data_IF_709742386847
#
_entry.id   IF_709742386847
#
_cell.length_a   1.000
_cell.length_b   1.000
_cell.length_c   1.000
_cell.angle_alpha   90.00
_cell.angle_beta   90.00
_cell.angle_gamma   90.00
#
_symmetry.space_group_name_H-M   'P 1'
#
loop_
_entity.id
_entity.type
_entity.pdbx_description
1 polymer ?
#
# COMPACT_ATOMS: atom_id res chain seq x y z
N UNK A 1 -15.29 42.69 61.04
CA UNK A 1 -15.38 42.03 60.13
C UNK A 1 -14.52 41.53 59.23
N UNK A 2 -13.60 40.18 59.84
CA UNK A 2 -12.78 39.89 59.52
C UNK A 2 -12.72 38.58 58.60
N UNK A 3 -12.12 38.78 57.23
CA UNK A 3 -12.35 38.02 55.85
C UNK A 3 -11.29 36.85 56.11
N UNK A 4 -11.28 35.63 56.16
CA UNK A 4 -10.04 34.79 56.46
C UNK A 4 -10.09 34.24 55.28
N UNK A 5 -8.95 34.06 54.61
CA UNK A 5 -8.57 34.21 53.31
C UNK A 5 -8.13 32.50 53.55
N UNK A 6 -9.06 31.49 53.33
CA UNK A 6 -7.92 30.05 52.97
C UNK A 6 -7.41 29.61 51.92
N UNK A 7 -6.40 29.65 51.83
CA UNK A 7 -5.47 29.22 50.43
C UNK A 7 -5.61 28.03 50.44
N UNK A 8 -6.22 27.25 49.50
CA UNK A 8 -6.46 26.04 49.02
C UNK A 8 -4.95 25.26 49.46
N UNK A 9 -5.32 24.05 49.60
CA UNK A 9 -3.19 23.42 49.84
C UNK A 9 -3.62 23.10 48.17
N UNK A 10 -2.26 23.37 47.54
CA UNK A 10 -1.77 22.81 46.46
C UNK A 10 -1.43 21.18 46.47
N UNK A 11 -1.96 20.74 45.24
CA UNK A 11 -1.36 19.07 45.21
C UNK A 11 -0.69 18.94 45.74
N UNK A 12 -0.50 17.68 46.47
CA UNK A 12 1.42 17.36 46.71
C UNK A 12 2.02 16.78 45.61
N UNK A 13 3.46 16.69 45.55
CA UNK A 13 4.36 16.35 44.82
C UNK A 13 4.42 15.09 44.20
N UNK A 14 3.64 14.42 45.10
CA UNK A 14 3.17 12.84 44.50
C UNK A 14 2.76 12.66 43.69
N UNK A 15 1.10 13.17 44.14
CA UNK A 15 0.10 13.06 43.56
C UNK A 15 0.51 13.92 41.84
N UNK A 16 0.96 15.12 42.00
CA UNK A 16 1.46 15.24 40.46
C UNK A 16 2.58 14.47 39.46
N UNK A 17 3.07 13.97 40.43
CA UNK A 17 4.17 12.93 39.74
C UNK A 17 3.85 11.44 39.62
N UNK A 18 2.85 10.99 40.33
CA UNK A 18 1.68 9.75 39.32
C UNK A 18 0.77 9.91 38.22
N UNK A 19 0.38 11.59 38.43
CA UNK A 19 -0.74 12.02 37.11
C UNK A 19 0.19 12.11 35.87
N UNK A 20 0.84 12.68 36.50
CA UNK A 20 2.38 12.33 35.25
C UNK A 20 2.74 11.44 34.64
N UNK A 21 2.79 10.60 35.40
CA UNK A 21 3.62 8.93 34.87
C UNK A 21 2.37 8.47 34.00
N UNK A 22 0.87 8.40 34.48
CA UNK A 22 -0.26 8.02 33.97
C UNK A 22 -0.64 8.81 32.58
N UNK A 23 -0.30 10.04 32.65
CA UNK A 23 -0.64 11.24 31.04
C UNK A 23 0.62 10.32 30.22
N UNK A 24 1.71 10.50 30.29
CA UNK A 24 2.87 9.47 29.57
C UNK A 24 2.25 8.39 29.22
N UNK A 25 1.88 7.58 30.34
CA UNK A 25 1.48 5.99 29.50
C UNK A 25 0.19 5.61 28.73
N UNK A 26 -0.89 7.12 29.10
CA UNK A 26 -1.95 7.04 27.85
C UNK A 26 -1.48 7.60 26.76
N UNK A 27 -0.26 8.73 26.92
CA UNK A 27 -0.35 9.33 25.74
C UNK A 27 0.57 7.83 24.39
N UNK A 28 1.46 7.27 25.13
CA UNK A 28 2.03 6.09 25.20
C UNK A 28 0.84 5.06 23.91
N UNK A 29 0.32 4.65 24.57
CA UNK A 29 -1.06 4.14 24.38
C UNK A 29 -1.64 4.58 23.32
N UNK A 30 -2.06 5.43 23.25
CA UNK A 30 -2.66 6.46 22.06
C UNK A 30 -1.55 6.37 20.89
N UNK A 31 -0.34 6.47 20.70
CA UNK A 31 0.35 6.19 19.86
C UNK A 31 0.65 5.14 19.05
N UNK A 32 0.85 4.29 19.93
CA UNK A 32 1.09 2.63 19.62
C UNK A 32 -0.53 2.09 18.83
N UNK A 33 -1.96 2.72 19.48
CA UNK A 33 -2.56 2.20 18.65
C UNK A 33 -3.02 2.76 17.37
N UNK A 34 -2.54 4.80 16.91
CA UNK A 34 -2.46 4.80 16.13
C UNK A 34 -1.72 4.31 14.96
N UNK A 35 -0.82 3.77 14.85
CA UNK A 35 0.36 2.72 14.17
C UNK A 35 -0.17 1.64 13.85
N UNK A 36 -1.31 0.65 14.86
CA UNK A 36 -1.99 -0.54 14.58
C UNK A 36 -2.72 -0.24 12.64
N UNK A 37 -3.26 1.65 13.19
CA UNK A 37 -4.52 1.60 11.80
C UNK A 37 -3.44 2.03 10.72
N UNK A 38 -2.46 1.77 10.35
CA UNK A 38 -1.55 2.30 9.36
C UNK A 38 -0.61 0.86 8.64
N UNK A 39 -0.77 -0.19 9.60
CA UNK A 39 -0.43 -1.51 8.90
C UNK A 39 -0.98 -2.05 8.12
N UNK A 40 -0.19 -2.34 6.70
CA UNK A 40 -0.94 -3.27 6.02
C UNK A 40 -1.43 -4.74 6.03
N UNK A 41 -2.80 -4.52 6.20
CA UNK A 41 -3.58 -5.65 6.14
C UNK A 41 -3.04 -7.01 5.61
N UNK A 42 -2.21 -6.77 4.24
CA UNK A 42 -1.51 -7.98 3.67
C UNK A 42 0.24 -7.73 4.05
N UNK A 43 1.18 -8.28 4.53
CA UNK A 43 1.85 -8.07 4.61
C UNK A 43 3.35 -9.65 3.79
N UNK A 44 2.50 -10.15 3.56
CA UNK A 44 3.41 -10.99 2.62
C UNK A 44 1.97 -11.87 1.40
N UNK A 45 2.79 -12.14 0.10
CA UNK A 45 1.94 -12.47 -0.70
C UNK A 45 1.69 -14.10 -0.52
N UNK A 46 0.34 -14.78 -1.12
CA UNK A 46 0.03 -15.95 -1.07
C UNK A 46 0.92 -17.16 -1.70
N UNK A 47 1.28 -16.60 -2.64
CA UNK A 47 2.41 -17.15 -3.91
C UNK A 47 4.02 -16.46 -3.83
N UNK A 48 4.58 -17.02 -3.50
CA UNK A 48 5.91 -16.81 -3.41
C UNK A 48 6.64 -16.62 -4.81
N UNK A 49 6.32 -17.71 -5.46
CA UNK A 49 6.63 -17.37 -6.99
C UNK A 49 5.99 -17.56 -8.07
N UNK A 50 4.68 -16.05 -7.99
CA UNK A 50 3.77 -16.29 -8.81
C UNK A 50 4.09 -15.79 -10.45
N UNK A 51 3.52 -17.09 -11.32
CA UNK A 51 3.82 -17.06 -12.80
C UNK A 51 2.64 -16.59 -13.69
N UNK A 52 1.75 -16.10 -13.34
CA UNK A 52 0.30 -15.47 -13.63
C UNK A 52 0.46 -13.98 -13.06
N UNK A 53 1.25 -13.08 -13.86
CA UNK A 53 0.98 -11.55 -13.56
C UNK A 53 0.53 -10.80 -14.15
N UNK A 54 -0.48 -9.78 -14.08
CA UNK A 54 -1.17 -8.99 -14.72
C UNK A 54 -0.36 -7.67 -14.22
N UNK A 55 0.39 -6.62 -15.10
CA UNK A 55 0.83 -5.66 -14.56
C UNK A 55 -0.38 -4.31 -15.44
N UNK A 56 -1.04 -3.55 -14.75
CA UNK A 56 -1.97 -2.09 -15.54
C UNK A 56 -2.03 -0.75 -14.74
N UNK A 57 -2.23 -0.05 -16.06
CA UNK A 57 -1.33 0.95 -15.67
C UNK A 57 -1.29 2.11 -17.12
N UNK A 58 -0.52 2.91 -17.25
CA UNK A 58 -0.18 3.90 -18.55
C UNK A 58 0.77 3.70 -19.11
N UNK A 59 1.40 4.91 -20.08
CA UNK A 59 2.23 4.70 -20.91
C UNK A 59 3.92 4.29 -20.51
N UNK A 60 3.84 4.76 -18.46
CA UNK A 60 4.89 4.52 -18.21
C UNK A 60 5.02 2.94 -18.11
N UNK A 61 4.38 2.06 -17.80
CA UNK A 61 4.67 0.59 -18.35
C UNK A 61 4.51 -0.01 -19.61
N UNK A 62 4.03 0.89 -20.49
CA UNK A 62 4.22 1.06 -21.92
C UNK A 62 5.23 0.93 -22.89
N UNK A 63 6.09 1.98 -22.42
CA UNK A 63 6.69 2.69 -23.91
C UNK A 63 8.46 2.42 -23.26
N UNK A 64 8.39 1.08 -22.23
CA UNK A 64 10.28 0.83 -21.95
C UNK A 64 9.73 -0.80 -22.23
N UNK A 65 9.56 -1.11 -23.33
CA UNK A 65 9.50 -2.26 -23.82
C UNK A 65 8.22 -3.25 -23.01
N UNK A 66 7.25 -2.45 -23.10
CA UNK A 66 6.49 -3.09 -21.52
C UNK A 66 7.29 -3.25 -20.13
N UNK A 67 6.75 -2.83 -19.55
CA UNK A 67 7.74 -3.33 -18.49
C UNK A 67 7.48 -5.05 -17.64
N UNK A 68 6.43 -5.52 -18.11
CA UNK A 68 6.65 -6.96 -17.95
C UNK A 68 7.31 -7.80 -18.41
N UNK A 69 8.03 -7.27 -19.73
CA UNK A 69 8.31 -8.41 -20.77
C UNK A 69 9.82 -8.08 -19.66
N UNK A 70 10.55 -6.90 -19.37
CA UNK A 70 12.10 -6.83 -18.36
C UNK A 70 12.01 -7.45 -17.55
N UNK A 71 10.65 -7.73 -16.50
CA UNK A 71 10.87 -8.37 -15.60
C UNK A 71 11.11 -9.97 -15.87
N UNK A 72 9.77 -10.50 -16.97
CA UNK A 72 10.22 -11.99 -17.54
C UNK A 72 11.40 -12.18 -17.95
N UNK A 73 12.28 -11.12 -17.97
CA UNK A 73 13.91 -11.77 -18.61
C UNK A 73 14.48 -11.50 -17.67
N UNK A 74 14.33 -10.43 -16.84
CA UNK A 74 15.35 -10.92 -15.55
C UNK A 74 14.93 -12.33 -14.39
N UNK A 75 13.83 -12.50 -14.18
CA UNK A 75 13.53 -14.01 -13.67
C UNK A 75 13.92 -14.94 -14.25
N UNK A 76 14.23 -15.15 -16.00
CA UNK A 76 14.99 -16.04 -16.73
C UNK A 76 16.21 -15.58 -16.48
N UNK A 77 17.03 -15.13 -16.31
CA UNK A 77 18.40 -14.24 -15.89
C UNK A 77 18.70 -14.88 -14.63
N UNK A 78 17.47 -14.66 -13.69
CA UNK A 78 17.82 -15.71 -12.10
C UNK A 78 17.87 -16.74 -12.18
N UNK A 79 17.24 -17.83 -13.07
CA UNK A 79 16.19 -18.80 -13.00
C UNK A 79 16.43 -19.45 -14.68
N UNK A 80 17.96 -20.01 -14.57
CA UNK A 80 18.14 -20.69 -15.72
C UNK A 80 17.32 -21.95 -16.61
N UNK A 81 16.59 -22.55 -15.41
CA UNK A 81 15.47 -23.52 -15.42
C UNK A 81 13.85 -22.88 -15.65
N UNK A 82 13.92 -21.96 -15.28
CA UNK A 82 12.48 -20.88 -15.39
C UNK A 82 12.68 -20.43 -16.95
N UNK A 83 11.81 -21.32 -18.33
CA UNK A 83 11.82 -20.74 -19.26
C UNK A 83 10.41 -19.71 -19.47
N UNK A 84 10.76 -18.43 -20.12
CA UNK A 84 9.88 -17.67 -20.54
C UNK A 84 7.89 -18.28 -20.83
N UNK A 85 8.07 -19.35 -21.47
CA UNK A 85 6.42 -19.69 -21.95
C UNK A 85 5.92 -20.26 -20.86
N UNK A 86 6.90 -20.37 -19.61
CA UNK A 86 6.05 -20.74 -18.42
C UNK A 86 5.33 -19.82 -17.65
N UNK A 87 5.92 -18.59 -18.19
CA UNK A 87 5.21 -16.95 -17.64
C UNK A 87 3.73 -16.73 -18.09
N UNK A 88 2.72 -16.61 -17.57
CA UNK A 88 1.56 -15.93 -18.15
C UNK A 88 1.04 -14.35 -17.85
N UNK A 89 2.23 -13.42 -18.05
CA UNK A 89 2.32 -12.15 -17.94
C UNK A 89 1.64 -11.12 -19.02
N UNK A 90 0.98 -10.48 -18.31
CA UNK A 90 0.14 -9.45 -19.37
C UNK A 90 0.30 -8.30 -18.37
N UNK A 91 0.02 -7.08 -19.85
CA UNK A 91 -0.02 -5.93 -19.72
C UNK A 91 -1.26 -4.86 -20.06
N UNK A 92 -1.84 -4.55 -19.02
CA UNK A 92 -3.00 -3.53 -20.13
C UNK A 92 -3.03 -2.09 -19.97
N UNK A 93 -2.12 -1.50 -20.94
CA UNK A 93 -2.14 0.06 -20.55
C UNK A 93 -2.76 0.94 -21.53
N UNK A 94 -3.43 1.62 -20.77
CA UNK A 94 -3.97 3.12 -22.14
C UNK A 94 -3.19 4.59 -21.70
N UNK A 95 -2.48 4.61 -22.17
CA UNK A 95 -1.90 6.00 -22.25
C UNK A 95 -2.21 7.05 -21.49
N UNK A 96 -1.90 7.74 -20.51
CA UNK A 96 -2.29 9.24 -20.05
C UNK A 96 -3.36 8.66 -18.65
N UNK A 97 -3.23 7.42 -18.70
CA UNK A 97 -4.90 7.04 -17.95
C UNK A 97 -4.39 6.79 -16.15
N UNK A 98 -5.13 7.58 -15.45
CA UNK A 98 -5.10 6.47 -13.99
C UNK A 98 -6.13 5.40 -14.10
N UNK A 99 -5.85 4.57 -12.81
CA UNK A 99 -6.51 3.21 -12.53
C UNK A 99 -8.09 3.62 -12.88
N UNK A 100 -8.74 4.32 -12.42
CA UNK A 100 -10.30 4.50 -12.51
C UNK A 100 -10.68 4.01 -13.77
N UNK A 101 -9.75 4.49 -15.32
CA UNK A 101 -10.19 4.15 -16.46
C UNK A 101 -10.01 2.73 -17.10
N UNK A 102 -9.53 2.00 -16.25
CA UNK A 102 -9.33 0.10 -16.20
C UNK A 102 -10.25 -0.46 -15.68
N UNK A 103 -10.73 -0.89 -16.24
CA UNK A 103 -12.21 -1.92 -16.34
C UNK A 103 -11.53 -2.98 -15.46
N UNK A 104 -11.07 -2.85 -14.61
CA UNK A 104 -10.25 -3.92 -13.53
C UNK A 104 -11.02 -5.58 -12.72
N UNK A 105 -12.19 -5.22 -12.85
CA UNK A 105 -13.40 -6.44 -12.68
C UNK A 105 -13.13 -7.11 -13.46
N UNK A 106 -13.37 -6.87 -15.02
CA UNK A 106 -13.14 -7.75 -16.41
C UNK A 106 -11.75 -8.05 -16.60
N UNK A 107 -10.43 -7.11 -16.65
CA UNK A 107 -9.07 -7.43 -16.17
C UNK A 107 -8.38 -8.64 -15.78
N UNK A 108 -9.36 -8.38 -14.64
CA UNK A 108 -8.97 -9.50 -13.16
C UNK A 108 -9.75 -11.32 -13.83
N UNK A 109 -10.82 -10.91 -14.45
CA UNK A 109 -11.74 -12.03 -14.51
C UNK A 109 -11.35 -13.30 -15.47
N UNK A 110 -11.07 -14.53 -14.96
CA UNK A 110 -10.18 -15.53 -15.97
C UNK A 110 -10.41 -15.69 -17.04
N UNK A 111 -9.88 -16.14 -17.96
CA UNK A 111 -10.19 -15.92 -19.44
C UNK A 111 -10.25 -14.72 -20.22
N UNK A 112 -10.59 -13.80 -19.74
CA UNK A 112 -10.40 -12.38 -20.90
C UNK A 112 -9.35 -11.96 -21.65
N UNK A 113 -8.57 -11.89 -21.31
CA UNK A 113 -7.13 -11.79 -21.44
C UNK A 113 -6.09 -12.90 -22.11
N UNK A 114 -6.26 -14.10 -21.98
CA UNK A 114 -5.68 -15.15 -22.33
C UNK A 114 -4.68 -16.01 -21.60
N UNK A 115 -5.72 -15.61 -20.23
CA UNK A 115 -5.03 -15.98 -19.02
C UNK A 115 -6.21 -17.23 -18.54
N UNK A 116 -6.24 -18.04 -18.25
CA UNK A 116 -7.46 -19.44 -17.92
C UNK A 116 -7.89 -18.92 -16.36
N UNK A 117 -6.44 -19.36 -16.16
CA UNK A 117 -6.79 -19.12 -13.79
C UNK A 117 -6.68 -17.81 -13.83
N UNK A 118 -7.02 -17.83 -12.48
CA UNK A 118 -6.89 -16.10 -11.35
C UNK A 118 -5.27 -15.73 -11.88
N UNK A 119 -5.16 -14.53 -11.68
CA UNK A 119 -3.80 -14.10 -11.80
C UNK A 119 -3.33 -13.99 -10.06
N UNK A 120 -2.01 -14.37 -9.70
CA UNK A 120 -1.40 -14.84 -8.58
C UNK A 120 -1.42 -13.76 -8.15
N UNK A 121 -0.76 -12.59 -9.02
CA UNK A 121 -0.62 -10.75 -8.88
C UNK A 121 -1.07 -9.88 -9.19
N UNK A 122 -1.39 -8.54 -9.25
CA UNK A 122 -1.47 -7.74 -10.10
C UNK A 122 -0.83 -6.31 -9.62
N UNK A 123 -0.34 -5.94 -10.49
CA UNK A 123 0.96 -4.88 -10.46
C UNK A 123 -0.36 -3.74 -10.67
N UNK A 124 -0.40 -2.83 -9.91
CA UNK A 124 -0.78 -1.23 -10.53
C UNK A 124 -0.44 -0.02 -10.57
N UNK A 125 -0.63 0.69 -11.18
CA UNK A 125 0.11 1.89 -11.52
C UNK A 125 -1.07 2.86 -12.04
N UNK A 126 -1.05 4.11 -11.01
CA UNK A 126 -2.12 4.99 -11.00
C UNK A 126 -1.37 5.81 -12.01
N UNK A 127 -2.15 7.07 -11.80
CA UNK A 127 -1.54 8.42 -13.19
C UNK A 127 -0.38 8.86 -12.55
N UNK A 128 0.43 9.19 -13.41
CA UNK A 128 1.82 9.52 -13.16
C UNK A 128 1.93 10.89 -12.44
N UNK A 129 1.17 11.68 -12.83
CA UNK A 129 0.92 13.08 -11.93
C UNK A 129 0.49 13.27 -10.65
N UNK A 130 -0.54 12.13 -10.11
CA UNK A 130 -1.53 12.27 -8.94
C UNK A 130 -0.98 12.63 -7.82
N UNK A 131 0.61 12.13 -7.87
CA UNK A 131 1.21 12.46 -5.97
C UNK A 131 2.21 13.60 -6.43
N UNK A 132 1.65 14.54 -7.34
CA UNK A 132 2.27 15.42 -7.18
C UNK A 132 0.82 16.79 -7.43
N UNK A 133 -0.19 16.42 -7.60
CA UNK A 133 -1.10 17.12 -8.00
C UNK A 133 -1.57 17.71 -6.10
N UNK A 134 -1.81 18.61 -6.02
CA UNK A 134 -2.21 19.39 -4.64
C UNK A 134 -3.55 18.99 -4.15
N UNK A 135 -4.40 18.63 -4.89
CA UNK A 135 -5.70 18.39 -4.49
C UNK A 135 -5.92 16.88 -5.12
N UNK A 136 -6.19 15.86 -3.68
CA UNK A 136 -6.06 14.82 -4.04
C UNK A 136 -7.93 14.55 -5.19
N UNK A 137 -7.63 13.71 -6.15
CA UNK A 137 -8.85 13.16 -6.93
C UNK A 137 -9.59 14.81 -8.31
N UNK A 138 -9.13 14.20 -9.70
CA UNK A 138 -10.44 14.62 -10.31
C UNK A 138 -10.69 13.28 -10.80
#
# INVERSE_FOLDING_TARGET
>A
MSIHFGVRPLMSSKFLFGALILIVHLLAAVSVFSQSLLEPRVTRLEVETPTRILFVGNSYFYYNDSLHNHVARMLEADNPYLHRAALQFKSSTISGASLAHHPIEWLVTPGRIGVMEPFELVILHDGSAQPLEHTGAR
#
